data_IF_951749958307
#
_entry.id   IF_951749958307
#
_cell.length_a   1.000
_cell.length_b   1.000
_cell.length_c   1.000
_cell.angle_alpha   90.00
_cell.angle_beta   90.00
_cell.angle_gamma   90.00
#
_symmetry.space_group_name_H-M   'P 1'
#
loop_
_entity.id
_entity.type
_entity.pdbx_description
1 polymer ?
#
# COMPACT_ATOMS: atom_id res chain seq x y z
N UNK A 1 5.27 -25.17 -20.95
CA UNK A 1 5.03 -26.46 -19.84
C UNK A 1 5.60 -26.12 -18.78
N UNK A 2 4.70 -25.80 -17.90
CA UNK A 2 4.83 -25.93 -16.41
C UNK A 2 5.13 -27.18 -15.94
N UNK A 3 5.98 -27.44 -15.19
CA UNK A 3 5.96 -28.43 -14.42
C UNK A 3 4.85 -28.61 -13.34
N UNK A 4 4.07 -29.47 -12.68
CA UNK A 4 2.98 -29.27 -11.77
C UNK A 4 4.25 -29.49 -10.87
N UNK A 5 3.70 -28.06 -9.70
CA UNK A 5 4.51 -28.07 -7.76
C UNK A 5 3.82 -29.85 -7.98
N UNK A 6 4.86 -30.70 -7.36
CA UNK A 6 4.45 -31.85 -6.81
C UNK A 6 4.38 -31.56 -5.36
N UNK A 7 3.75 -31.28 -4.30
CA UNK A 7 4.01 -31.38 -2.96
C UNK A 7 3.94 -32.79 -2.71
N UNK A 8 4.89 -33.54 -2.34
CA UNK A 8 4.99 -34.75 -1.69
C UNK A 8 4.17 -34.65 -0.40
N UNK A 9 2.93 -35.65 -0.34
CA UNK A 9 2.45 -36.22 0.70
C UNK A 9 2.65 -37.17 0.98
N UNK A 10 2.78 -37.80 2.16
CA UNK A 10 3.84 -38.86 2.50
C UNK A 10 3.14 -40.32 1.91
N UNK A 11 2.39 -40.61 1.44
CA UNK A 11 1.52 -41.59 0.81
C UNK A 11 2.45 -42.02 -0.73
N UNK A 12 3.20 -42.81 -0.29
CA UNK A 12 4.11 -43.73 -1.12
C UNK A 12 3.16 -44.55 -2.24
N UNK A 13 2.68 -44.06 -3.28
CA UNK A 13 1.87 -44.52 -4.27
C UNK A 13 0.86 -44.18 -4.92
N UNK A 14 0.39 -42.91 -4.60
CA UNK A 14 -1.11 -42.16 -4.77
C UNK A 14 -0.29 -41.03 -6.03
N UNK A 15 -1.02 -41.72 -7.74
CA UNK A 15 -0.67 -40.89 -8.06
C UNK A 15 -1.85 -39.75 -8.69
N UNK A 16 -2.47 -39.55 -7.94
CA UNK A 16 -3.33 -38.02 -7.35
C UNK A 16 -3.25 -37.17 -6.97
N UNK A 17 -3.01 -35.77 -7.32
CA UNK A 17 -2.15 -34.74 -6.76
C UNK A 17 -3.07 -34.29 -5.44
N UNK A 18 -2.44 -34.17 -4.52
CA UNK A 18 -3.01 -34.34 -2.93
C UNK A 18 -4.05 -33.34 -2.73
N UNK A 19 -4.35 -32.64 -3.58
CA UNK A 19 -5.77 -31.94 -3.66
C UNK A 19 -7.35 -31.90 -4.82
N UNK A 20 -6.73 -33.53 -5.11
CA UNK A 20 -7.57 -33.98 -6.62
C UNK A 20 -9.04 -34.31 -5.44
N UNK A 21 -9.18 -34.16 -4.27
CA UNK A 21 -10.17 -34.19 -3.01
C UNK A 21 -10.69 -33.07 -2.19
N UNK A 22 -9.79 -31.64 -2.56
CA UNK A 22 -9.95 -30.73 -1.32
C UNK A 22 -10.74 -29.76 -2.31
N UNK A 23 -12.09 -29.66 -2.16
CA UNK A 23 -12.93 -28.59 -3.11
C UNK A 23 -12.75 -27.26 -2.73
N UNK A 24 -11.67 -26.70 -1.89
CA UNK A 24 -11.11 -25.52 -2.24
C UNK A 24 -9.75 -25.80 -1.69
N UNK A 25 -9.22 -24.95 -2.79
CA UNK A 25 -7.46 -24.41 -3.27
C UNK A 25 -7.57 -23.38 -3.00
N UNK A 26 -7.62 -22.52 -1.61
CA UNK A 26 -7.34 -20.98 -1.65
C UNK A 26 -5.79 -20.56 -1.62
N UNK A 27 -4.97 -19.64 -2.72
CA UNK A 27 -3.97 -18.79 -2.37
C UNK A 27 -4.05 -17.65 -2.92
N UNK A 28 -2.84 -17.22 -3.17
CA UNK A 28 -2.66 -15.97 -4.24
C UNK A 28 -2.66 -14.82 -2.98
N UNK A 29 -1.48 -13.81 -3.07
CA UNK A 29 -1.76 -12.55 -2.61
C UNK A 29 -1.82 -11.12 -3.93
N UNK A 30 -1.77 -10.18 -3.78
CA UNK A 30 -1.85 -8.90 -4.10
C UNK A 30 -0.53 -8.88 -5.52
N UNK A 31 0.33 -9.66 -5.29
CA UNK A 31 1.57 -9.45 -5.88
C UNK A 31 1.76 -10.81 -6.70
N UNK A 32 0.86 -11.93 -6.18
CA UNK A 32 1.36 -13.49 -6.86
C UNK A 32 0.22 -13.73 -7.64
N UNK A 33 -0.85 -12.98 -7.91
CA UNK A 33 -2.49 -13.60 -8.27
C UNK A 33 -2.50 -13.62 -9.34
N UNK A 34 -1.62 -13.37 -10.60
CA UNK A 34 -1.72 -14.16 -11.91
C UNK A 34 -1.22 -15.24 -11.76
N UNK A 35 0.28 -15.56 -11.07
CA UNK A 35 0.90 -16.82 -11.06
C UNK A 35 -0.18 -18.11 -10.11
N UNK A 36 -0.85 -17.92 -8.73
CA UNK A 36 -1.85 -18.38 -7.91
C UNK A 36 -2.93 -19.30 -9.01
N UNK A 37 -3.29 -17.45 -10.33
CA UNK A 37 -4.51 -18.19 -10.95
C UNK A 37 -4.26 -18.91 -12.40
N UNK A 38 -2.67 -18.78 -12.37
CA UNK A 38 -2.54 -19.95 -13.53
C UNK A 38 -2.73 -21.19 -13.37
N UNK A 39 -2.50 -21.66 -12.16
CA UNK A 39 -2.32 -23.19 -11.89
C UNK A 39 -4.20 -23.66 -11.70
N UNK A 40 -4.30 -24.79 -12.49
CA UNK A 40 -5.64 -25.35 -12.92
C UNK A 40 -6.26 -26.33 -11.46
N UNK A 41 -5.46 -26.51 -10.81
CA UNK A 41 -5.96 -26.63 -8.89
C UNK A 41 -6.50 -25.61 -8.02
N UNK A 42 -6.15 -24.71 -8.52
CA UNK A 42 -6.79 -23.51 -7.35
C UNK A 42 -8.19 -23.07 -7.49
N UNK A 43 -8.81 -22.84 -6.41
CA UNK A 43 -10.29 -22.35 -6.62
C UNK A 43 -10.93 -20.97 -6.15
N UNK A 44 -9.42 -20.23 -5.30
CA UNK A 44 -10.02 -19.11 -4.58
C UNK A 44 -8.64 -18.81 -4.31
N UNK A 45 -8.34 -17.23 -5.02
CA UNK A 45 -7.94 -15.89 -5.07
C UNK A 45 -7.66 -14.95 -3.78
N UNK A 46 -6.89 -15.04 -2.88
CA UNK A 46 -6.98 -14.24 -1.91
C UNK A 46 -6.34 -13.16 -1.86
N UNK A 47 -6.45 -12.17 -2.92
CA UNK A 47 -5.54 -10.76 -3.45
C UNK A 47 -6.21 -9.61 -2.30
N UNK A 48 -5.59 -8.69 -1.88
CA UNK A 48 -6.30 -7.81 -0.36
C UNK A 48 -6.43 -6.33 -1.08
N UNK A 49 -4.44 -6.24 -0.94
CA UNK A 49 -3.75 -4.98 -0.89
C UNK A 49 -4.53 -3.95 -2.41
N UNK A 50 -4.92 -4.79 -3.62
CA UNK A 50 -4.31 -4.59 -4.87
C UNK A 50 -6.01 -3.55 -4.87
N UNK A 51 -6.66 -3.33 -4.04
CA UNK A 51 -7.85 -2.27 -4.06
C UNK A 51 -7.32 -0.54 -3.56
N UNK A 52 -6.48 -0.74 -2.64
CA UNK A 52 -5.42 0.53 -2.53
C UNK A 52 -4.32 0.57 -3.52
N UNK A 53 -3.38 -0.48 -3.73
CA UNK A 53 -2.46 -0.76 -4.00
C UNK A 53 -1.40 0.46 -3.42
N UNK A 54 0.07 0.48 -3.85
CA UNK A 54 1.27 1.45 -3.44
C UNK A 54 2.41 1.15 -4.50
N UNK A 55 3.12 2.29 -4.30
CA UNK A 55 4.32 2.62 -5.22
C UNK A 55 5.34 1.27 -5.14
N UNK A 56 4.90 0.77 -4.39
CA UNK A 56 5.98 -0.95 -4.64
C UNK A 56 4.88 -1.86 -5.45
N UNK A 57 3.56 -2.04 -5.14
CA UNK A 57 2.79 -2.88 -5.92
C UNK A 57 2.82 -2.42 -6.96
N UNK A 58 3.28 -1.52 -7.52
CA UNK A 58 3.41 -0.57 -8.89
C UNK A 58 4.74 -1.16 -9.46
N UNK A 59 5.38 -1.68 -9.28
CA UNK A 59 6.32 -2.43 -9.57
C UNK A 59 6.74 -3.87 -10.33
N UNK A 60 5.43 -5.13 -9.00
CA UNK A 60 5.11 -5.98 -9.26
C UNK A 60 4.52 -6.07 -10.34
N UNK A 61 2.77 -5.69 -9.83
CA UNK A 61 1.41 -5.36 -10.70
C UNK A 61 0.72 -4.48 -11.24
N UNK A 62 1.91 -3.43 -12.20
CA UNK A 62 1.80 -2.28 -12.40
C UNK A 62 0.23 -1.92 -13.05
N UNK A 63 -0.47 -2.82 -13.53
CA UNK A 63 -2.26 -2.40 -13.58
C UNK A 63 -3.12 -2.46 -12.69
N UNK A 64 -2.40 -2.16 -11.42
CA UNK A 64 -3.36 -1.39 -10.49
C UNK A 64 -2.76 -0.61 -9.96
N UNK A 65 -3.64 1.01 -10.19
CA UNK A 65 -3.25 2.37 -9.91
C UNK A 65 -3.55 2.63 -8.00
N UNK A 66 -2.34 3.24 -7.81
CA UNK A 66 -2.54 4.15 -6.46
C UNK A 66 -3.21 4.82 -6.06
N UNK A 67 -4.26 4.01 -5.22
CA UNK A 67 -5.78 4.99 -5.14
C UNK A 67 -5.69 5.24 -3.42
N UNK A 68 -4.94 5.10 -2.64
CA UNK A 68 -4.72 5.50 -1.72
C UNK A 68 -3.38 6.42 -0.95
N UNK A 69 -3.76 7.74 -0.57
CA UNK A 69 -2.75 8.36 0.25
C UNK A 69 -2.93 8.94 1.25
N UNK A 70 -2.30 9.51 1.84
CA UNK A 70 -2.20 10.75 2.98
C UNK A 70 -2.23 12.30 2.91
N UNK A 71 -3.40 12.64 3.08
CA UNK A 71 -3.28 14.38 2.55
C UNK A 71 -2.63 14.88 4.21
N UNK A 72 -1.27 15.78 3.78
CA UNK A 72 -1.06 16.50 4.95
C UNK A 72 -0.43 17.93 4.61
N UNK A 73 -0.48 18.61 5.70
CA UNK A 73 -0.31 19.90 5.19
C UNK A 73 1.10 20.52 5.73
N UNK A 74 2.05 21.25 4.85
CA UNK A 74 3.19 22.26 5.37
C UNK A 74 2.96 22.86 6.82
N UNK A 75 3.48 22.67 7.37
CA UNK A 75 3.46 23.67 9.16
C UNK A 75 4.74 24.38 9.34
N UNK A 76 5.79 24.53 8.17
CA UNK A 76 7.55 24.66 8.34
C UNK A 76 7.98 25.16 7.63
N UNK A 77 8.63 25.81 7.15
CA UNK A 77 9.60 26.14 6.00
C UNK A 77 10.90 26.87 6.54
N UNK A 78 11.46 26.25 6.82
CA UNK A 78 12.70 27.00 7.82
C UNK A 78 13.96 27.10 7.06
N UNK A 79 13.71 26.79 5.72
CA UNK A 79 14.75 26.93 4.62
C UNK A 79 14.36 26.78 2.83
N UNK A 80 14.80 27.20 1.77
CA UNK A 80 14.65 26.67 0.59
C UNK A 80 14.58 25.68 0.30
N UNK A 81 15.31 24.13 1.29
CA UNK A 81 15.47 22.92 0.85
C UNK A 81 14.87 21.73 1.46
N UNK A 82 14.19 23.03 2.65
CA UNK A 82 13.80 21.64 3.96
C UNK A 82 12.24 22.33 4.00
N UNK A 83 11.13 21.11 4.01
CA UNK A 83 9.81 21.57 4.61
C UNK A 83 9.42 20.69 5.74
N UNK A 84 8.48 20.52 6.51
CA UNK A 84 7.92 19.74 8.09
C UNK A 84 6.69 19.98 7.32
N UNK A 85 5.79 18.47 7.38
CA UNK A 85 4.40 18.04 7.24
C UNK A 85 3.97 17.74 8.61
N UNK A 86 2.75 17.82 8.97
CA UNK A 86 1.92 17.49 9.71
C UNK A 86 1.81 15.81 10.37
N UNK A 87 2.19 15.16 9.65
CA UNK A 87 1.67 13.74 9.12
C UNK A 87 3.48 13.26 9.48
N UNK A 88 3.26 13.01 10.92
CA UNK A 88 4.11 11.65 11.23
C UNK A 88 4.03 10.70 11.22
N UNK A 89 4.51 9.35 12.08
CA UNK A 89 4.46 8.29 11.69
C UNK A 89 3.24 7.54 12.77
N UNK A 90 2.63 8.18 13.44
CA UNK A 90 1.34 8.15 13.83
C UNK A 90 0.45 8.42 13.10
N UNK A 91 0.46 8.68 11.83
CA UNK A 91 -0.17 9.16 10.85
C UNK A 91 -0.29 8.34 9.88
N UNK A 92 1.23 7.94 9.64
CA UNK A 92 1.61 7.12 7.87
C UNK A 92 2.36 5.98 8.19
N UNK A 93 2.56 4.41 8.60
CA UNK A 93 3.60 3.47 8.36
C UNK A 93 4.93 3.68 7.78
N UNK A 94 5.74 3.53 7.93
CA UNK A 94 7.03 3.31 7.36
C UNK A 94 7.68 1.84 7.35
N UNK A 95 7.25 0.73 7.92
CA UNK A 95 7.71 -0.58 8.38
C UNK A 95 8.26 -1.31 7.08
N UNK A 96 7.72 -0.61 5.96
CA UNK A 96 8.21 -1.10 4.83
C UNK A 96 8.93 -0.16 3.41
N UNK A 97 9.81 1.05 4.91
CA UNK A 97 10.53 1.61 3.85
C UNK A 97 9.80 3.18 4.35
N UNK A 98 10.08 4.58 3.92
CA UNK A 98 9.87 5.53 4.34
C UNK A 98 8.12 6.13 2.83
N UNK A 99 7.02 6.51 2.99
CA UNK A 99 6.47 6.76 2.28
C UNK A 99 6.25 7.90 1.09
N UNK A 100 6.08 7.78 -0.12
CA UNK A 100 6.23 8.38 -1.39
C UNK A 100 5.68 10.02 -1.60
N UNK A 101 6.46 11.19 -1.79
CA UNK A 101 6.19 12.29 -2.61
C UNK A 101 5.33 12.01 -3.64
N UNK A 102 3.64 12.23 -3.65
CA UNK A 102 3.10 12.47 -5.03
C UNK A 102 3.13 13.10 -5.47
N UNK A 103 3.17 13.42 -6.64
CA UNK A 103 3.01 14.79 -7.61
C UNK A 103 4.01 15.73 -8.14
N UNK A 104 5.07 15.95 -7.32
CA UNK A 104 6.00 16.99 -6.51
C UNK A 104 7.67 16.52 -6.84
N UNK A 105 7.74 16.24 -8.13
CA UNK A 105 9.30 16.30 -8.60
C UNK A 105 10.45 16.32 -7.94
N UNK A 106 11.43 15.88 -7.38
CA UNK A 106 12.01 16.12 -6.89
C UNK A 106 12.23 16.65 -5.36
N UNK A 107 10.96 16.62 -4.60
CA UNK A 107 10.67 16.40 -3.40
C UNK A 107 10.26 15.24 -2.38
N UNK A 108 11.44 14.68 -1.77
CA UNK A 108 11.56 13.45 -0.95
C UNK A 108 11.23 13.45 0.52
N UNK A 109 10.30 12.50 1.31
CA UNK A 109 10.00 12.57 2.64
C UNK A 109 11.40 11.63 3.01
N UNK A 110 12.30 12.32 3.79
CA UNK A 110 13.74 11.84 4.42
C UNK A 110 13.72 11.40 5.79
N UNK A 111 12.63 11.57 6.45
CA UNK A 111 12.75 11.60 7.91
C UNK A 111 11.01 11.72 8.40
N UNK A 112 10.52 10.58 9.38
CA UNK A 112 9.50 10.76 10.15
C UNK A 112 9.59 10.89 11.52
N UNK A 113 8.66 11.73 12.41
CA UNK A 113 8.86 11.66 13.75
C UNK A 113 7.19 11.42 14.15
N UNK A 114 6.72 11.18 15.45
CA UNK A 114 5.85 10.84 16.00
C UNK A 114 4.36 11.83 15.24
N UNK A 115 4.44 13.38 15.22
CA UNK A 115 3.45 14.00 14.63
C UNK A 115 4.31 14.58 13.45
N UNK A 116 5.20 14.31 12.73
CA UNK A 116 5.91 15.69 12.15
C UNK A 116 6.56 14.47 10.78
N UNK A 117 6.66 15.13 9.71
CA UNK A 117 7.28 14.24 8.28
C UNK A 117 7.98 15.77 8.07
N UNK A 118 9.56 15.19 7.26
CA UNK A 118 10.54 16.35 6.94
C UNK A 118 10.93 15.81 5.69
N UNK A 119 10.42 16.98 4.77
CA UNK A 119 10.76 16.99 3.60
C UNK A 119 11.95 17.60 2.73
N UNK A 120 12.73 16.90 1.82
CA UNK A 120 13.92 17.44 1.32
C UNK A 120 13.35 17.98 -0.29
N UNK A 121 13.33 18.97 -0.53
CA UNK A 121 13.45 19.66 -1.51
C UNK A 121 14.58 20.07 -2.61
N UNK A 122 14.90 18.58 -3.77
CA UNK A 122 16.12 19.01 -4.61
C UNK A 122 15.74 20.08 -5.84
N UNK A 123 14.34 19.99 -5.92
CA UNK A 123 13.71 20.22 -7.43
C UNK A 123 13.83 22.32 -6.98
N UNK A 124 14.54 22.71 -7.29
CA UNK A 124 14.34 24.31 -6.85
C UNK A 124 12.93 25.10 -7.57
N UNK A 125 12.47 24.40 -8.51
CA UNK A 125 11.42 24.67 -9.41
C UNK A 125 10.24 24.57 -8.41
N UNK A 126 10.39 23.68 -7.15
CA UNK A 126 8.81 23.65 -6.54
C UNK A 126 9.04 24.17 -5.33
N UNK A 127 7.98 24.91 -5.05
CA UNK A 127 8.21 26.02 -3.80
C UNK A 127 7.08 25.88 -3.49
N UNK A 128 7.48 25.10 -1.68
CA UNK A 128 5.97 24.57 -0.66
C UNK A 128 6.25 25.82 0.24
N UNK A 129 4.70 26.51 0.65
CA UNK A 129 4.98 27.60 1.55
C UNK A 129 4.17 26.97 2.46
N UNK A 130 3.93 27.51 3.97
CA UNK A 130 3.33 27.22 5.21
C UNK A 130 1.85 26.93 4.59
N UNK A 131 1.11 25.99 4.88
CA UNK A 131 -0.45 25.72 4.61
C UNK A 131 -0.77 25.15 3.29
N UNK A 132 0.53 24.51 2.28
CA UNK A 132 0.16 23.59 1.15
C UNK A 132 -0.30 22.24 1.84
N UNK A 133 -0.77 22.01 0.82
CA UNK A 133 -1.35 20.60 0.73
C UNK A 133 -0.22 19.59 0.50
N UNK A 134 0.63 18.17 0.66
CA UNK A 134 0.85 17.33 0.48
C UNK A 134 0.55 16.06 0.27
N UNK A 135 0.52 15.54 -0.70
CA UNK A 135 0.05 14.19 -1.09
C UNK A 135 1.46 13.29 -0.46
N UNK A 136 1.18 11.97 0.20
CA UNK A 136 1.58 10.58 0.83
C UNK A 136 1.61 9.67 -0.02
N UNK A 137 1.98 8.84 -0.58
CA UNK A 137 2.03 7.44 -0.95
C UNK A 137 2.68 6.44 0.25
N UNK A 138 1.52 5.89 0.93
CA UNK A 138 2.27 5.01 1.52
C UNK A 138 2.90 3.64 1.69
N UNK A 139 4.08 2.93 1.95
CA UNK A 139 5.13 1.78 0.82
C UNK A 139 3.98 0.63 1.38
N UNK A 140 3.13 0.97 2.58
CA UNK A 140 2.48 -0.39 2.70
C UNK A 140 0.76 0.36 3.14
N UNK A 141 -0.22 0.28 3.02
CA UNK A 141 -1.10 0.61 3.05
C UNK A 141 -2.20 -0.14 4.05
N UNK A 142 -2.13 -0.90 4.15
CA UNK A 142 -2.86 -2.00 4.75
C UNK A 142 -2.26 -1.58 6.47
N UNK A 143 -1.25 -1.24 6.67
CA UNK A 143 -0.59 -0.82 8.12
C UNK A 143 -0.91 0.38 8.71
N UNK A 144 -1.02 1.60 7.14
CA UNK A 144 -1.06 2.86 7.39
C UNK A 144 -2.68 2.85 7.60
N UNK A 145 -3.82 2.21 6.97
CA UNK A 145 -4.96 2.29 7.47
C UNK A 145 -5.23 1.75 8.92
N UNK A 146 -4.93 1.07 9.03
CA UNK A 146 -4.94 0.38 11.00
C UNK A 146 -4.54 1.28 11.90
N UNK A 147 -4.07 2.82 11.61
CA UNK A 147 -3.83 3.56 12.49
C UNK A 147 -4.67 4.79 12.14
N UNK A 148 -6.38 4.80 11.01
CA UNK A 148 -7.15 6.10 10.63
C UNK A 148 -8.59 5.21 11.15
N UNK A 149 -9.38 5.74 11.32
CA UNK A 149 -10.34 5.80 12.19
C UNK A 149 -11.69 5.83 10.58
N UNK A 150 -11.29 6.59 9.98
CA UNK A 150 -12.18 6.64 8.75
C UNK A 150 -11.14 6.85 7.52
N UNK A 151 -11.32 6.61 6.46
CA UNK A 151 -11.15 6.70 5.04
C UNK A 151 -12.38 8.02 4.13
N UNK A 152 -11.24 8.89 3.39
CA UNK A 152 -12.13 10.02 2.79
C UNK A 152 -11.84 9.60 1.45
N UNK A 153 -13.44 9.35 0.18
CA UNK A 153 -13.43 8.85 -0.49
C UNK A 153 -13.79 10.32 -1.50
N UNK A 154 -12.45 10.44 -2.09
CA UNK A 154 -12.30 11.82 -3.34
C UNK A 154 -12.42 11.32 -4.53
N UNK A 155 -13.27 12.04 -5.38
CA UNK A 155 -13.46 12.01 -6.81
C UNK A 155 -13.36 13.08 -7.68
N UNK A 156 -12.40 13.35 -8.43
CA UNK A 156 -11.97 15.10 -9.14
C UNK A 156 -11.43 15.65 -8.36
N UNK A 157 -11.20 15.38 -6.95
CA UNK A 157 -10.89 17.00 -5.99
C UNK A 157 -12.16 16.81 -5.16
N UNK A 158 -13.35 16.47 -5.56
CA UNK A 158 -14.50 16.33 -4.37
C UNK A 158 -14.81 15.62 -3.51
N UNK A 159 -14.43 15.58 -2.09
CA UNK A 159 -15.28 14.23 -1.30
C UNK A 159 -16.36 14.15 -1.59
N UNK A 160 -16.86 12.45 -1.88
CA UNK A 160 -18.16 11.96 -2.22
C UNK A 160 -18.51 11.47 -1.14
N UNK A 161 -17.46 10.65 -0.07
CA UNK A 161 -18.19 9.86 0.80
C UNK A 161 -16.97 9.92 1.97
N UNK A 162 -17.57 9.31 3.21
CA UNK A 162 -16.36 9.12 4.41
C UNK A 162 -16.47 7.54 5.06
N UNK A 163 -15.87 6.68 5.07
CA UNK A 163 -16.00 5.42 4.95
C UNK A 163 -15.38 5.30 6.58
N UNK A 164 -16.18 4.51 7.70
CA UNK A 164 -15.51 4.41 8.63
C UNK A 164 -14.91 3.22 8.80
N UNK A 165 -13.23 2.44 9.64
CA UNK A 165 -12.90 1.94 9.25
C UNK A 165 -13.15 1.02 10.43
N UNK A 166 -14.15 0.28 10.19
CA UNK A 166 -14.96 -0.19 11.66
C UNK A 166 -14.29 -1.64 11.94
N UNK A 167 -13.54 -2.07 11.48
CA UNK A 167 -12.74 -3.23 12.10
C UNK A 167 -10.97 -2.39 12.39
N UNK A 168 -11.05 -1.62 12.27
CA UNK A 168 -9.66 -1.17 13.19
C UNK A 168 -9.56 -1.55 14.79
N UNK A 169 -8.85 -1.73 15.03
CA UNK A 169 -8.06 -2.64 16.78
C UNK A 169 -8.90 -3.84 16.81
N UNK A 170 -9.62 -4.19 15.79
CA UNK A 170 -10.22 -5.84 16.53
C UNK A 170 -9.17 -6.76 15.68
N UNK A 171 -8.56 -7.57 16.71
CA UNK A 171 -7.71 -8.50 16.63
C UNK A 171 -8.45 -10.09 17.25
N UNK A 172 -9.87 -9.97 17.89
CA UNK A 172 -10.04 -10.89 17.83
C UNK A 172 -11.83 -11.08 17.96
#
# INVERSE_FOLDING_TARGET
MHKGFEINCGDKGSTRRCWDRCEVVSLGSTGTYRISGSYSGVTEIRAGSYVLSSAKHKRIVPEFEVAFTLLSTVISRPSEDRAVIDAGRNAISYDQGLPLVKGLEGVELVKLYDEHGVLEINNKAVKLEVGDKVELTPTHPCTTVALHEKMFCVDEGILEDIWDISTRGKFF
#
